data_IF_954485253746
#
_entry.id   IF_954485253746
#
_cell.length_a   1.000
_cell.length_b   1.000
_cell.length_c   1.000
_cell.angle_alpha   90.00
_cell.angle_beta   90.00
_cell.angle_gamma   90.00
#
_symmetry.space_group_name_H-M   'P 1'
#
loop_
_entity.id
_entity.type
_entity.pdbx_description
1 polymer ?
#
# COMPACT_ATOMS: atom_id res chain seq x y z
N UNK A 1 -14.47 -3.99 5.78
CA UNK A 1 -13.57 -3.22 4.28
C UNK A 1 -13.15 -4.73 3.23
N UNK A 2 -13.36 -4.47 2.11
CA UNK A 2 -13.79 -5.67 0.93
C UNK A 2 -12.15 -6.09 0.90
N UNK A 3 -12.44 -7.62 0.91
CA UNK A 3 -10.99 -8.62 1.31
C UNK A 3 -9.93 -8.22 -0.42
N UNK A 4 -10.35 -8.20 -1.31
CA UNK A 4 -9.75 -8.04 -2.62
C UNK A 4 -9.75 -6.57 -2.90
N UNK A 5 -8.54 -6.31 -3.69
CA UNK A 5 -8.03 -4.81 -3.59
C UNK A 5 -8.26 -4.48 -5.30
N UNK A 6 -7.45 -5.51 -6.58
CA UNK A 6 -7.66 -6.19 -7.71
C UNK A 6 -7.92 -7.02 -7.96
N UNK A 7 -7.31 -7.79 -9.22
CA UNK A 7 -7.03 -9.34 -9.89
C UNK A 7 -6.07 -10.25 -9.09
N UNK A 8 -5.55 -9.32 -7.56
CA UNK A 8 -4.66 -10.68 -7.27
C UNK A 8 -4.77 -12.02 -6.55
N UNK A 9 -3.87 -12.77 -6.26
CA UNK A 9 -4.60 -14.51 -5.85
C UNK A 9 -5.64 -13.88 -4.09
N UNK A 10 -6.81 -14.23 -3.54
CA UNK A 10 -6.98 -13.87 -2.27
C UNK A 10 -5.91 -15.31 -1.64
N UNK A 11 -5.39 -14.46 -0.46
CA UNK A 11 -4.82 -14.86 0.68
C UNK A 11 -5.05 -14.96 2.12
N UNK A 12 -4.08 -15.21 3.07
CA UNK A 12 -4.37 -15.30 4.65
C UNK A 12 -4.15 -14.10 4.96
N UNK A 13 -3.16 -13.35 3.98
CA UNK A 13 -2.54 -11.82 4.54
C UNK A 13 -3.48 -10.94 5.49
N UNK A 14 -4.88 -10.66 5.71
CA UNK A 14 -4.94 -9.77 6.37
C UNK A 14 -4.87 -10.62 7.92
N UNK A 15 -5.02 -11.93 8.79
CA UNK A 15 -4.76 -12.24 9.43
C UNK A 15 -3.17 -11.91 10.00
N UNK A 16 -2.32 -12.08 9.12
CA UNK A 16 -0.54 -12.51 9.12
C UNK A 16 -0.18 -10.46 9.80
N UNK A 17 -0.99 -9.86 8.74
CA UNK A 17 -0.91 -8.17 8.91
C UNK A 17 -1.65 -7.76 10.08
N UNK A 18 -2.57 -7.86 10.50
CA UNK A 18 -3.09 -7.31 11.70
C UNK A 18 -2.60 -8.07 12.64
N UNK A 19 -1.84 -9.01 12.92
CA UNK A 19 -0.89 -9.23 13.88
C UNK A 19 0.62 -8.70 14.05
N UNK A 20 1.11 -8.61 12.86
CA UNK A 20 2.29 -7.97 13.10
C UNK A 20 2.19 -6.31 13.18
N UNK A 21 1.02 -5.32 12.53
CA UNK A 21 0.85 -3.99 12.66
C UNK A 21 -0.07 -3.81 14.00
N UNK A 22 -1.11 -4.00 14.59
CA UNK A 22 -1.98 -4.14 15.58
C UNK A 22 -1.22 -3.37 16.87
N UNK A 23 0.02 -3.68 17.01
CA UNK A 23 0.29 -3.01 18.52
C UNK A 23 1.58 -1.89 17.89
N UNK A 24 1.67 -2.09 16.45
CA UNK A 24 2.69 -0.78 15.89
C UNK A 24 2.13 0.43 15.73
N UNK A 25 0.54 0.22 15.71
CA UNK A 25 -0.19 1.67 15.22
C UNK A 25 -0.72 2.01 16.59
N UNK A 26 -0.67 0.86 17.38
CA UNK A 26 -1.29 1.68 18.80
C UNK A 26 -1.11 2.60 19.58
N UNK A 27 -2.46 3.77 19.75
CA UNK A 27 -2.75 4.66 20.45
C UNK A 27 -1.51 5.59 19.35
N UNK A 28 -1.64 5.34 18.09
CA UNK A 28 -1.33 6.53 17.37
C UNK A 28 -2.29 7.67 16.92
N UNK A 29 -2.57 7.96 15.89
CA UNK A 29 -3.62 8.79 15.36
C UNK A 29 -3.43 8.57 13.89
N UNK A 30 -4.80 8.68 13.68
CA UNK A 30 -4.84 8.38 12.10
C UNK A 30 -4.23 8.13 11.21
N UNK A 31 -3.65 9.86 10.75
CA UNK A 31 -3.03 10.06 10.23
C UNK A 31 -0.85 9.09 10.20
N UNK A 32 -0.68 8.79 11.85
CA UNK A 32 0.15 8.89 12.48
C UNK A 32 0.51 6.90 12.06
N UNK A 33 -0.69 6.47 11.78
CA UNK A 33 -1.09 5.10 11.71
C UNK A 33 -0.60 4.59 10.45
N UNK A 34 -1.17 5.67 9.32
CA UNK A 34 -1.19 5.27 7.86
C UNK A 34 0.00 5.51 7.36
N UNK A 35 1.40 6.24 8.39
CA UNK A 35 2.72 6.33 7.96
C UNK A 35 3.34 5.59 8.04
N UNK A 36 3.26 5.19 9.65
CA UNK A 36 3.42 3.76 10.03
C UNK A 36 3.34 2.02 9.53
N UNK A 37 2.38 2.45 9.14
CA UNK A 37 1.78 1.14 8.15
C UNK A 37 2.78 1.06 6.71
N UNK A 38 2.78 2.21 6.21
CA UNK A 38 3.73 1.84 4.67
C UNK A 38 4.94 2.42 5.08
N UNK A 39 5.42 2.59 6.39
CA UNK A 39 6.94 1.93 6.68
C UNK A 39 7.04 1.05 6.86
N UNK A 40 6.47 0.47 7.30
CA UNK A 40 6.27 -1.37 7.96
C UNK A 40 6.19 -1.83 5.65
N UNK A 41 5.19 -1.27 5.24
CA UNK A 41 5.02 -2.43 4.15
C UNK A 41 6.83 -1.83 3.35
N UNK A 42 7.53 -0.91 2.94
CA UNK A 42 8.65 -0.37 2.67
C UNK A 42 9.75 -1.52 3.32
N UNK A 43 9.47 -1.96 4.46
CA UNK A 43 10.78 -3.06 5.45
C UNK A 43 10.31 -4.35 4.74
N UNK A 44 9.21 -4.88 3.42
CA UNK A 44 8.96 -6.05 3.64
C UNK A 44 9.27 -6.04 2.00
N UNK A 45 8.56 -5.22 1.19
CA UNK A 45 9.08 -4.85 -0.07
C UNK A 45 9.31 -4.13 -1.30
N UNK A 46 10.59 -4.33 -2.09
CA UNK A 46 11.04 -2.83 -2.38
C UNK A 46 10.84 -3.33 -3.87
N UNK A 47 10.26 -1.66 -4.61
CA UNK A 47 10.59 -1.73 -5.97
C UNK A 47 11.37 -2.60 -6.96
N UNK A 48 10.72 -3.26 -7.67
CA UNK A 48 11.50 -4.10 -8.69
C UNK A 48 10.33 -4.45 -10.13
N UNK A 49 10.94 -4.18 -11.13
CA UNK A 49 10.58 -4.22 -12.20
C UNK A 49 9.73 -5.87 -12.31
N UNK A 50 8.41 -6.61 -12.50
CA UNK A 50 7.97 -7.77 -12.72
C UNK A 50 6.71 -7.70 -14.41
N UNK A 51 6.09 -9.18 -14.23
CA UNK A 51 4.99 -9.21 -15.20
C UNK A 51 3.84 -8.43 -14.83
N UNK A 52 3.16 -8.46 -15.58
CA UNK A 52 1.88 -8.48 -15.77
C UNK A 52 0.86 -8.32 -14.92
N UNK A 53 0.65 -9.72 -13.95
CA UNK A 53 -0.44 -10.43 -12.89
C UNK A 53 0.06 -9.51 -11.49
N UNK A 54 -0.94 -9.20 -10.90
CA UNK A 54 -0.78 -8.41 -9.49
C UNK A 54 -0.48 -9.88 -8.15
N UNK A 55 0.74 -10.12 -7.94
CA UNK A 55 1.00 -10.71 -6.72
C UNK A 55 0.17 -10.74 -5.58
N UNK A 56 -0.60 -11.66 -4.72
CA UNK A 56 -0.80 -11.64 -3.58
C UNK A 56 -0.12 -10.75 -2.80
N UNK A 57 -0.59 -10.41 -1.55
CA UNK A 57 0.00 -9.38 -0.64
C UNK A 57 1.13 -10.34 0.19
N UNK A 58 0.73 -11.62 0.67
CA UNK A 58 1.74 -12.27 0.93
C UNK A 58 2.63 -12.98 0.19
N UNK A 59 2.23 -13.05 -1.22
CA UNK A 59 3.32 -13.47 -1.96
C UNK A 59 4.25 -12.59 -2.30
N UNK A 60 3.86 -11.36 -2.25
CA UNK A 60 5.01 -9.95 -2.14
C UNK A 60 5.72 -9.73 -0.90
N UNK A 61 5.45 -10.53 0.08
CA UNK A 61 5.92 -10.45 1.18
C UNK A 61 7.27 -11.84 1.26
N UNK A 62 6.75 -12.77 0.46
CA UNK A 62 7.59 -13.65 0.48
C UNK A 62 9.51 -13.31 -0.51
N UNK A 63 8.17 -12.96 -1.62
CA UNK A 63 9.44 -12.11 -2.76
C UNK A 63 10.79 -11.25 -2.35
N UNK A 64 9.77 -10.25 -1.46
CA UNK A 64 10.33 -9.30 -1.12
C UNK A 64 10.20 -7.86 -2.19
N UNK A 65 9.56 -8.17 -3.45
CA UNK A 65 9.60 -7.41 -4.58
C UNK A 65 7.93 -7.54 -5.61
N UNK A 66 7.96 -6.07 -5.72
CA UNK A 66 6.62 -6.13 -6.95
C UNK A 66 7.28 -4.74 -7.07
N UNK A 67 6.10 -4.11 -8.48
CA UNK A 67 6.01 -3.12 -9.32
C UNK A 67 5.26 -2.04 -8.68
N UNK A 68 5.03 -1.40 -9.00
CA UNK A 68 4.02 -0.19 -8.21
C UNK A 68 2.28 -0.98 -8.47
N UNK A 69 2.08 -1.83 -9.00
CA UNK A 69 0.73 -2.80 -8.80
C UNK A 69 0.78 -3.38 -7.69
N UNK A 70 1.42 -4.27 -7.29
CA UNK A 70 2.43 -5.25 -6.24
C UNK A 70 1.84 -4.47 -5.05
N UNK A 71 2.77 -3.23 -5.14
CA UNK A 71 3.15 -2.74 -4.20
C UNK A 71 1.38 -2.01 -3.20
N UNK A 72 0.91 -1.36 -4.37
CA UNK A 72 -0.57 -0.74 -4.27
C UNK A 72 -1.07 -1.58 -3.42
N UNK A 73 -1.29 -2.86 -4.02
CA UNK A 73 -2.35 -3.99 -3.47
C UNK A 73 -1.59 -4.43 -2.03
N UNK A 74 -0.49 -4.36 -1.86
CA UNK A 74 -0.02 -4.74 -0.58
C UNK A 74 -0.11 -3.69 1.00
N UNK A 75 0.23 -2.59 0.05
CA UNK A 75 -0.27 -1.25 1.37
C UNK A 75 -1.47 -1.25 1.37
N UNK A 76 -2.30 -1.15 0.51
CA UNK A 76 -3.91 -1.32 0.52
C UNK A 76 -4.52 -2.27 1.48
N UNK A 77 -3.72 -3.80 1.61
CA UNK A 77 -4.36 -4.91 2.20
C UNK A 77 -3.55 -4.94 3.69
N UNK A 78 -2.08 -4.34 4.09
CA UNK A 78 -1.80 -3.47 4.93
C UNK A 78 -2.49 -2.86 5.85
N UNK A 79 -2.84 -1.47 5.44
CA UNK A 79 -3.68 -0.68 5.74
C UNK A 79 -5.23 -1.26 6.45
N UNK A 80 -5.88 -1.90 4.97
CA UNK A 80 -6.82 -2.12 5.47
C UNK A 80 -7.35 -3.10 7.04
N UNK A 81 -5.95 -4.23 7.28
CA UNK A 81 -5.88 -5.34 8.55
C UNK A 81 -6.03 -4.77 9.51
N UNK A 82 -5.71 -3.46 9.57
CA UNK A 82 -5.45 -2.37 11.08
C UNK A 82 -6.85 -1.51 11.19
N UNK A 83 -7.90 -2.00 9.53
CA UNK A 83 -9.00 -1.04 9.97
C UNK A 83 -9.18 0.45 9.32
N UNK A 84 -8.05 0.96 8.23
CA UNK A 84 -8.15 2.24 7.90
C UNK A 84 -8.95 1.92 6.52
N UNK A 85 -9.59 2.57 6.22
CA UNK A 85 -9.89 2.86 5.13
C UNK A 85 -9.29 3.22 3.76
N UNK A 86 -8.55 2.11 2.82
CA UNK A 86 -7.62 2.66 1.67
C UNK A 86 -8.14 2.06 0.22
N UNK A 87 -7.85 2.67 -0.45
CA UNK A 87 -8.21 2.14 -2.20
C UNK A 87 -6.53 2.25 -2.87
N UNK A 88 -6.51 1.54 -4.14
CA UNK A 88 -5.53 1.40 -4.81
C UNK A 88 -6.19 2.53 -5.60
N UNK A 89 -5.25 3.43 -6.80
CA UNK A 89 -5.69 4.69 -7.44
C UNK A 89 -4.25 4.04 -8.68
N UNK A 90 -5.18 4.10 -9.93
CA UNK A 90 -4.55 3.47 -10.93
C UNK A 90 -4.49 4.44 -12.75
N UNK A 91 -3.60 5.04 -13.23
CA UNK A 91 -3.73 5.34 -14.63
C UNK A 91 -3.11 4.25 -15.44
N UNK A 92 -3.51 4.13 -16.74
CA UNK A 92 -2.83 3.16 -17.82
C UNK A 92 -1.74 4.09 -18.10
N UNK A 93 -2.04 5.57 -18.36
CA UNK A 93 -0.48 6.35 -18.54
C UNK A 93 -0.55 6.71 -17.81
N UNK A 94 1.06 7.62 -17.20
CA UNK A 94 1.49 8.37 -16.42
C UNK A 94 1.99 9.58 -17.08
N UNK A 95 1.60 10.45 -16.35
CA UNK A 95 2.24 11.97 -17.37
C UNK A 95 3.90 11.94 -16.58
N UNK A 96 4.58 11.31 -15.69
CA UNK A 96 5.56 11.63 -15.43
C UNK A 96 6.60 10.70 -16.06
N UNK A 97 6.24 9.19 -16.30
CA UNK A 97 6.95 8.49 -17.23
C UNK A 97 6.56 7.92 -18.73
N UNK A 98 6.82 7.12 -19.71
CA UNK A 98 6.12 6.82 -20.10
C UNK A 98 5.92 5.18 -19.98
N UNK A 99 4.63 5.25 -19.04
CA UNK A 99 4.26 3.74 -18.27
C UNK A 99 2.90 3.94 -17.31
N UNK A 100 2.30 3.57 -17.07
CA UNK A 100 1.70 2.82 -16.06
C UNK A 100 1.72 3.69 -14.87
N UNK A 101 0.82 3.31 -13.69
CA UNK A 101 1.37 3.90 -12.03
C UNK A 101 -0.38 3.59 -11.77
N UNK A 102 0.49 3.24 -10.34
CA UNK A 102 -0.37 2.78 -9.09
C UNK A 102 -0.17 3.39 -8.09
N UNK A 103 -0.60 3.84 -7.26
CA UNK A 103 -0.76 4.65 -6.24
C UNK A 103 -1.40 4.07 -4.98
N UNK A 104 -1.62 4.76 -3.69
CA UNK A 104 -2.63 4.47 -2.74
C UNK A 104 -3.07 5.96 -2.04
N UNK A 105 -4.53 6.00 -1.76
CA UNK A 105 -5.30 6.73 -0.83
C UNK A 105 -5.75 6.39 0.30
N UNK A 106 -5.73 6.63 1.46
CA UNK A 106 -5.99 6.28 2.80
C UNK A 106 -7.09 7.38 3.08
N UNK A 107 -8.43 7.18 3.94
CA UNK A 107 -9.56 8.17 4.43
C UNK A 107 -8.67 8.43 5.41
N UNK A 108 -8.64 9.89 6.46
CA UNK A 108 -8.19 9.99 7.69
C UNK A 108 -9.09 11.17 7.86
N UNK A 109 -9.45 11.40 8.64
CA UNK A 109 -10.68 12.60 9.45
C UNK A 109 -11.53 13.05 8.44
N UNK A 110 -12.05 12.41 7.34
CA UNK A 110 -12.87 12.98 6.71
C UNK A 110 -12.55 13.25 4.84
N UNK A 111 -11.43 13.40 4.96
CA UNK A 111 -10.11 13.01 3.64
C UNK A 111 -9.85 12.18 3.26
N UNK A 112 -9.22 11.85 1.81
CA UNK A 112 -8.90 10.60 1.16
C UNK A 112 -7.14 11.80 1.41
N UNK A 113 -6.31 10.86 1.54
CA UNK A 113 -5.14 11.56 1.34
C UNK A 113 -4.16 10.81 0.19
N UNK A 114 -3.49 10.87 -0.77
CA UNK A 114 -2.66 10.06 -1.12
C UNK A 114 -1.16 9.82 -0.73
N UNK A 115 -0.61 8.40 -1.04
CA UNK A 115 0.82 8.44 -0.92
C UNK A 115 1.30 7.37 -2.34
N UNK A 116 2.62 7.07 -2.01
CA UNK A 116 3.32 6.17 -2.56
C UNK A 116 3.09 4.91 -2.08
N UNK A 117 2.92 3.69 -2.64
CA UNK A 117 2.96 2.09 -2.09
C UNK A 117 4.26 1.63 -1.40
N UNK A 118 4.70 1.66 -0.55
CA UNK A 118 6.06 1.11 -0.21
C UNK A 118 7.09 1.89 -0.10
N UNK A 119 6.53 3.65 -0.11
CA UNK A 119 7.55 4.68 -0.46
C UNK A 119 7.15 5.80 0.64
N UNK A 120 8.06 5.49 2.15
CA UNK A 120 7.62 6.19 3.06
C UNK A 120 8.03 7.85 2.96
N UNK A 121 7.18 8.49 3.00
CA UNK A 121 7.48 9.61 2.84
C UNK A 121 7.20 10.41 4.44
N UNK A 122 7.61 11.60 4.93
CA UNK A 122 7.18 11.88 6.39
C UNK A 122 5.61 12.71 6.70
N UNK A 123 5.16 12.81 5.34
CA UNK A 123 3.85 13.26 5.69
C UNK A 123 3.01 12.81 4.22
N UNK A 124 1.90 12.61 4.57
CA UNK A 124 1.19 12.52 3.58
C UNK A 124 0.16 13.28 2.43
N UNK A 125 -0.02 12.98 1.67
CA UNK A 125 -0.36 14.07 0.22
C UNK A 125 1.36 14.18 -0.24
N UNK A 126 2.47 13.21 0.08
CA UNK A 126 3.94 13.60 -1.09
C UNK A 126 4.57 12.26 -1.41
N UNK A 127 5.00 12.24 -2.41
CA UNK A 127 5.55 11.24 -3.10
C UNK A 127 6.01 12.07 -4.38
N UNK A 128 6.86 10.89 -5.20
CA UNK A 128 7.96 11.58 -6.02
C UNK A 128 7.57 12.21 -7.13
N UNK A 129 6.17 12.48 -7.53
CA UNK A 129 5.28 12.62 -8.75
C UNK A 129 4.99 14.15 -8.46
N UNK A 130 4.94 14.25 -7.26
CA UNK A 130 4.09 15.88 -6.74
C UNK A 130 5.08 16.78 -6.34
N UNK A 131 6.34 16.39 -6.51
CA UNK A 131 7.94 17.40 -6.04
C UNK A 131 7.99 17.92 -7.36
#
# INVERSE_FOLDING_TARGET
>A
MPIRVNNENLDDSRKVFFAELKERVKNMSLHDAVLEVNHWCHEKVIYTPSDARTSSPLASVRTAYGRCGEESTFTVAALRSVGIPARQVYTPRWAHTDDNHAWVEAWVDGKWYFLGACEPEPVLNLGWFNT
#
